data_IF_730329494479
#
_entry.id   IF_730329494479
#
_cell.length_a   1.000
_cell.length_b   1.000
_cell.length_c   1.000
_cell.angle_alpha   90.00
_cell.angle_beta   90.00
_cell.angle_gamma   90.00
#
_symmetry.space_group_name_H-M   'P 1'
#
loop_
_entity.id
_entity.type
_entity.pdbx_description
1 polymer ?
#
# COMPACT_ATOMS: atom_id res chain seq x y z
N UNK A 1 29.06 -30.01 13.56
CA UNK A 1 29.03 -29.82 12.18
C UNK A 1 26.91 -29.41 12.01
N UNK A 2 26.43 -30.52 11.77
CA UNK A 2 25.09 -30.00 12.02
C UNK A 2 24.28 -29.72 13.28
N UNK A 3 24.79 -30.25 14.72
CA UNK A 3 24.14 -29.67 15.68
C UNK A 3 24.35 -28.50 15.78
N UNK A 4 25.72 -27.82 15.68
CA UNK A 4 26.20 -26.44 15.64
C UNK A 4 25.01 -25.20 14.80
N UNK A 5 24.77 -25.54 13.44
CA UNK A 5 24.03 -24.96 12.82
C UNK A 5 22.50 -25.00 13.56
N UNK A 6 21.58 -25.63 13.58
CA UNK A 6 20.87 -25.66 14.32
C UNK A 6 20.79 -24.95 15.41
N UNK A 7 21.76 -25.02 16.29
CA UNK A 7 21.82 -24.46 17.44
C UNK A 7 21.74 -22.95 17.35
N UNK A 8 22.88 -22.37 16.62
CA UNK A 8 23.03 -21.21 15.41
C UNK A 8 21.74 -20.43 15.08
N UNK A 9 20.68 -21.42 14.31
CA UNK A 9 19.29 -20.64 13.94
C UNK A 9 18.27 -20.37 15.14
N UNK A 10 18.48 -21.52 16.01
CA UNK A 10 17.86 -21.31 17.32
C UNK A 10 18.15 -19.94 17.75
N UNK A 11 19.05 -19.65 17.56
CA UNK A 11 20.12 -18.51 18.72
C UNK A 11 19.05 -17.52 17.72
N UNK A 12 19.46 -17.16 16.44
CA UNK A 12 18.85 -15.99 15.79
C UNK A 12 17.01 -15.65 15.84
N UNK A 13 16.47 -16.90 15.79
CA UNK A 13 14.91 -16.81 15.54
C UNK A 13 14.56 -16.15 16.66
N UNK A 14 15.26 -16.33 17.91
CA UNK A 14 15.15 -15.90 19.65
C UNK A 14 15.48 -14.24 19.53
N UNK A 15 16.41 -14.14 18.76
CA UNK A 15 16.85 -12.79 18.70
C UNK A 15 15.27 -11.59 17.76
N UNK A 16 15.02 -12.43 17.34
CA UNK A 16 13.69 -11.60 16.68
C UNK A 16 12.75 -11.48 16.95
N UNK A 17 12.00 -12.81 17.83
CA UNK A 17 10.93 -12.87 18.78
C UNK A 17 11.14 -11.39 19.87
N UNK A 18 12.14 -11.08 20.32
CA UNK A 18 12.63 -10.07 21.29
C UNK A 18 12.39 -8.64 20.48
N UNK A 19 12.65 -8.40 19.16
CA UNK A 19 12.54 -7.50 19.00
C UNK A 19 10.78 -7.39 17.87
N UNK A 20 9.93 -8.37 17.86
CA UNK A 20 8.93 -7.85 17.73
C UNK A 20 7.74 -7.10 18.70
N UNK A 21 8.01 -7.70 20.00
CA UNK A 21 7.38 -6.62 21.12
C UNK A 21 7.45 -5.05 21.17
N UNK A 22 8.97 -4.54 21.06
CA UNK A 22 9.02 -3.11 21.34
C UNK A 22 8.58 -2.23 20.28
N UNK A 23 7.84 -1.55 20.68
CA UNK A 23 7.14 -0.46 19.96
C UNK A 23 8.00 0.79 19.58
N UNK A 24 9.01 0.86 18.98
CA UNK A 24 9.78 1.53 18.39
C UNK A 24 8.92 3.12 18.00
N UNK A 25 9.30 3.86 19.18
CA UNK A 25 9.11 5.26 19.43
C UNK A 25 9.27 5.90 18.43
N UNK A 26 8.32 6.63 17.84
CA UNK A 26 8.13 7.75 16.59
C UNK A 26 8.61 8.77 16.60
N UNK A 27 9.81 8.89 16.53
CA UNK A 27 10.81 9.61 16.50
C UNK A 27 10.79 10.54 15.64
N UNK A 28 10.45 11.95 15.87
CA UNK A 28 10.07 12.99 15.12
C UNK A 28 11.15 13.35 13.89
N UNK A 29 10.37 13.93 13.18
CA UNK A 29 11.82 13.71 11.73
C UNK A 29 12.67 15.02 12.06
N UNK A 30 12.55 15.83 12.91
CA UNK A 30 13.06 16.90 13.37
C UNK A 30 14.37 16.26 14.04
N UNK A 31 14.35 15.20 14.90
CA UNK A 31 15.33 14.91 15.56
C UNK A 31 16.66 13.53 14.97
N UNK A 32 15.71 13.05 13.90
CA UNK A 32 16.92 12.38 12.68
C UNK A 32 17.75 13.85 11.70
N UNK A 33 16.94 14.72 11.72
CA UNK A 33 17.69 15.62 11.07
C UNK A 33 18.79 16.27 12.05
N UNK A 34 18.62 16.32 13.11
CA UNK A 34 19.78 16.66 14.04
C UNK A 34 20.79 16.21 14.24
N UNK A 35 20.30 14.60 14.28
CA UNK A 35 21.56 13.61 13.88
C UNK A 35 22.50 13.94 12.79
N UNK A 36 21.75 13.95 11.68
CA UNK A 36 22.21 13.56 10.85
C UNK A 36 23.39 14.92 10.38
N UNK A 37 23.01 15.74 11.22
CA UNK A 37 24.21 17.30 10.82
C UNK A 37 24.84 16.72 11.85
N UNK A 38 25.19 15.74 12.93
CA UNK A 38 26.05 15.29 13.96
C UNK A 38 27.20 14.08 13.02
N UNK A 39 26.64 13.17 12.57
CA UNK A 39 27.23 12.37 11.29
C UNK A 39 28.02 12.98 10.47
N UNK A 40 27.62 14.44 10.24
CA UNK A 40 28.55 14.94 8.99
C UNK A 40 29.41 15.97 9.53
N UNK A 41 30.25 15.68 10.55
CA UNK A 41 30.66 16.47 11.65
C UNK A 41 32.08 16.01 11.96
N UNK A 42 33.14 16.41 10.90
CA UNK A 42 34.43 17.02 10.89
C UNK A 42 35.64 15.78 10.71
N UNK A 43 35.38 14.57 11.57
CA UNK A 43 36.23 13.42 10.91
C UNK A 43 36.07 12.72 9.79
N UNK A 44 34.79 12.53 9.37
CA UNK A 44 34.49 11.80 8.26
C UNK A 44 34.85 12.49 7.25
N UNK A 45 34.57 14.21 7.56
CA UNK A 45 34.59 15.28 6.19
C UNK A 45 35.95 15.02 5.58
N UNK A 46 37.37 14.67 6.30
CA UNK A 46 38.40 14.75 6.19
C UNK A 46 39.04 13.62 5.28
N UNK A 47 37.93 12.30 5.62
CA UNK A 47 37.92 10.95 4.80
C UNK A 47 37.56 11.00 3.23
N UNK A 48 35.99 11.87 3.72
CA UNK A 48 35.31 12.10 2.43
C UNK A 48 35.74 13.25 1.91
N UNK A 49 36.73 14.45 1.66
CA UNK A 49 37.23 15.34 1.01
C UNK A 49 38.45 15.02 -0.17
N UNK A 50 38.94 13.56 0.01
CA UNK A 50 39.31 12.77 -1.28
C UNK A 50 38.23 12.29 -2.44
N UNK A 51 37.68 11.21 -1.47
CA UNK A 51 36.21 10.21 -2.15
C UNK A 51 35.37 11.21 -2.89
N UNK A 52 34.72 12.52 -1.79
CA UNK A 52 33.90 13.43 -2.41
C UNK A 52 34.20 14.19 -3.22
N UNK A 53 35.16 14.96 -3.70
CA UNK A 53 35.16 14.98 -4.96
C UNK A 53 35.38 14.07 -6.13
N UNK A 54 35.31 12.92 -5.97
CA UNK A 54 35.13 12.14 -7.38
C UNK A 54 33.70 11.85 -7.07
N UNK A 55 32.88 11.30 -5.87
CA UNK A 55 31.14 11.20 -5.89
C UNK A 55 30.92 12.48 -6.16
N UNK A 56 31.11 13.71 -6.03
CA UNK A 56 30.35 14.85 -6.57
C UNK A 56 31.23 14.74 -8.01
N UNK A 57 31.72 14.92 -8.41
CA UNK A 57 32.47 14.90 -9.90
C UNK A 57 31.35 13.68 -10.70
N UNK A 58 31.36 12.21 -10.11
CA UNK A 58 30.24 11.32 -10.42
C UNK A 58 28.76 11.86 -10.50
N UNK A 59 28.26 12.19 -9.58
CA UNK A 59 27.46 12.99 -9.33
C UNK A 59 26.79 13.97 -10.62
N UNK A 60 27.68 14.83 -10.56
CA UNK A 60 27.61 16.08 -11.36
C UNK A 60 27.44 14.97 -13.35
N UNK A 61 28.31 13.97 -13.00
CA UNK A 61 28.40 13.35 -14.81
C UNK A 61 27.05 12.71 -14.86
N UNK A 62 26.56 12.17 -13.50
CA UNK A 62 25.09 11.41 -13.63
C UNK A 62 24.18 12.55 -13.62
N UNK A 63 24.35 13.60 -13.22
CA UNK A 63 23.28 14.78 -13.35
C UNK A 63 23.03 15.30 -15.08
N UNK A 64 24.14 15.59 -15.18
CA UNK A 64 24.40 15.99 -16.75
C UNK A 64 23.93 14.78 -17.65
N UNK A 65 24.44 13.64 -17.49
CA UNK A 65 23.54 12.36 -18.26
C UNK A 65 22.16 12.34 -18.44
N UNK A 66 21.53 12.34 -17.07
CA UNK A 66 19.96 12.53 -16.50
C UNK A 66 19.50 13.90 -17.58
N UNK A 67 19.75 14.75 -17.44
CA UNK A 67 19.43 15.81 -17.84
C UNK A 67 19.44 15.76 -19.78
N UNK A 68 20.63 15.83 -20.35
CA UNK A 68 20.21 15.00 -21.72
C UNK A 68 19.84 14.22 -22.21
N UNK A 69 19.50 12.89 -21.47
CA UNK A 69 18.68 11.68 -21.33
C UNK A 69 17.14 12.11 -21.39
N UNK A 70 16.93 13.83 -20.75
CA UNK A 70 15.31 13.78 -20.40
C UNK A 70 15.30 15.04 -21.85
N UNK A 71 16.56 15.58 -22.52
CA UNK A 71 16.39 16.28 -23.33
C UNK A 71 16.38 15.34 -24.61
N UNK A 72 16.50 14.47 -24.68
CA UNK A 72 16.43 13.53 -25.43
C UNK A 72 15.15 13.14 -25.61
N UNK A 73 14.49 12.62 -24.50
CA UNK A 73 13.02 11.90 -24.58
C UNK A 73 11.95 13.24 -25.14
N UNK A 74 12.19 14.45 -24.46
CA UNK A 74 11.16 15.80 -24.99
C UNK A 74 11.68 15.86 -26.72
N UNK A 75 12.56 16.11 -26.98
CA UNK A 75 12.78 15.97 -28.08
C UNK A 75 12.29 14.69 -28.99
N UNK A 76 11.84 13.56 -28.86
CA UNK A 76 11.66 12.49 -29.28
C UNK A 76 10.07 12.04 -29.18
N UNK A 77 9.55 12.59 -27.92
CA UNK A 77 7.85 12.93 -28.04
C UNK A 77 7.34 13.98 -28.56
N UNK A 78 8.04 15.11 -29.36
CA UNK A 78 7.70 16.40 -29.96
C UNK A 78 7.34 15.63 -31.51
N UNK A 79 8.30 15.17 -32.00
CA UNK A 79 8.42 14.06 -33.44
C UNK A 79 7.04 13.37 -33.31
N UNK A 80 6.45 12.78 -32.82
CA UNK A 80 5.33 11.98 -32.67
C UNK A 80 3.89 12.69 -32.86
N UNK A 81 3.20 13.22 -34.19
CA UNK A 81 2.52 13.56 -34.39
C UNK A 81 1.24 13.52 -33.50
N UNK A 82 1.05 12.22 -33.12
CA UNK A 82 -0.33 11.36 -32.63
C UNK A 82 -0.62 12.74 -30.87
N UNK A 83 0.77 13.18 -30.07
CA UNK A 83 0.75 13.37 -28.98
C UNK A 83 0.88 15.28 -29.15
N UNK A 84 1.40 15.55 -30.40
CA UNK A 84 1.56 16.78 -30.67
C UNK A 84 0.24 18.10 -30.48
N UNK A 85 -0.98 17.86 -30.03
CA UNK A 85 -2.18 17.99 -30.22
C UNK A 85 -2.17 18.63 -27.99
N UNK A 86 -1.80 17.48 -27.45
CA UNK A 86 -2.14 17.76 -26.41
C UNK A 86 -0.26 18.55 -25.37
N UNK A 87 0.76 18.51 -26.53
CA UNK A 87 2.29 18.92 -26.35
C UNK A 87 2.44 20.00 -26.77
N UNK A 88 1.53 20.77 -27.41
CA UNK A 88 1.57 22.25 -28.20
C UNK A 88 1.17 23.45 -27.23
N UNK A 89 0.16 22.91 -26.46
CA UNK A 89 -0.17 24.32 -25.32
C UNK A 89 1.07 24.67 -23.82
N UNK A 90 1.77 23.46 -24.10
CA UNK A 90 3.29 23.51 -22.93
C UNK A 90 4.43 23.71 -23.51
N UNK A 91 4.46 23.13 -24.67
CA UNK A 91 5.76 23.82 -25.93
C UNK A 91 5.76 25.13 -26.11
N UNK A 92 5.43 26.19 -25.63
CA UNK A 92 5.76 27.91 -25.61
C UNK A 92 6.31 28.24 -24.76
N UNK A 93 5.73 27.74 -23.04
CA UNK A 93 6.39 28.05 -21.73
C UNK A 93 7.52 27.52 -21.22
N UNK A 94 7.92 25.85 -21.96
CA UNK A 94 9.21 25.44 -21.75
C UNK A 94 10.22 25.05 -22.28
N UNK A 95 9.93 25.70 -23.68
CA UNK A 95 11.19 25.90 -24.74
C UNK A 95 12.24 27.44 -23.71
N UNK A 96 11.24 28.67 -23.23
CA UNK A 96 12.21 29.51 -23.04
C UNK A 96 12.93 29.62 -21.41
N UNK A 97 11.90 28.84 -20.57
CA UNK A 97 12.48 28.59 -18.94
C UNK A 97 12.88 27.51 -18.90
N UNK A 98 13.18 26.36 -20.03
CA UNK A 98 14.39 25.14 -20.16
C UNK A 98 15.65 25.21 -20.64
N UNK A 99 14.99 26.08 -21.63
CA UNK A 99 16.67 26.54 -22.90
C UNK A 99 17.31 27.08 -21.85
N UNK A 100 16.75 28.14 -20.98
CA UNK A 100 17.66 29.10 -19.93
C UNK A 100 18.11 28.48 -19.09
N UNK A 101 17.19 27.37 -18.18
CA UNK A 101 17.80 27.16 -17.22
C UNK A 101 18.79 26.02 -17.39
N UNK A 102 18.46 24.98 -18.65
CA UNK A 102 19.22 24.24 -19.18
C UNK A 102 20.93 24.63 -19.42
N UNK A 103 20.75 25.83 -20.18
CA UNK A 103 22.27 26.89 -20.49
C UNK A 103 22.59 26.63 -19.13
N UNK A 104 21.70 27.57 -17.94
CA UNK A 104 22.20 27.43 -16.65
C UNK A 104 23.22 26.68 -15.79
N UNK A 105 22.72 25.27 -15.84
CA UNK A 105 23.19 24.32 -15.78
C UNK A 105 24.14 23.46 -16.18
N UNK A 106 24.16 23.35 -17.24
CA UNK A 106 25.56 23.29 -18.38
C UNK A 106 26.80 24.22 -18.49
N UNK A 107 26.09 25.57 -18.13
CA UNK A 107 27.58 26.45 -18.23
C UNK A 107 28.09 27.02 -16.53
N UNK A 108 26.80 26.35 -15.46
CA UNK A 108 27.82 26.12 -13.98
C UNK A 108 28.01 24.64 -13.85
N UNK A 109 27.96 23.65 -14.35
CA UNK A 109 28.59 22.58 -14.46
C UNK A 109 29.79 22.20 -15.36
N UNK A 110 30.38 23.10 -16.36
CA UNK A 110 31.05 22.99 -17.40
C UNK A 110 32.28 23.81 -16.48
N UNK A 111 33.07 23.32 -15.73
CA UNK A 111 34.46 23.55 -15.25
C UNK A 111 35.76 23.73 -16.11
N UNK A 112 35.62 25.22 -16.36
CA UNK A 112 36.53 25.28 -17.51
C UNK A 112 38.09 25.11 -16.93
N UNK A 113 38.32 24.21 -17.26
CA UNK A 113 39.73 23.39 -17.91
C UNK A 113 39.79 22.34 -18.74
N UNK A 114 40.61 23.02 -20.00
CA UNK A 114 41.31 22.60 -21.01
C UNK A 114 41.10 21.32 -22.04
N UNK A 115 39.96 20.24 -21.42
CA UNK A 115 39.49 19.02 -21.93
C UNK A 115 38.36 19.45 -22.97
N UNK A 116 37.92 18.33 -24.08
CA UNK A 116 37.05 18.02 -24.94
C UNK A 116 35.50 18.39 -24.10
N UNK A 117 35.26 19.41 -24.21
CA UNK A 117 33.24 19.65 -23.53
C UNK A 117 32.80 18.03 -23.56
N UNK A 118 32.39 17.78 -22.66
CA UNK A 118 31.84 16.20 -21.61
C UNK A 118 30.74 16.27 -22.52
N UNK A 119 29.63 17.59 -22.79
CA UNK A 119 28.15 17.65 -23.44
C UNK A 119 28.11 16.97 -25.19
N UNK A 120 29.61 17.18 -25.80
CA UNK A 120 29.81 16.84 -26.83
C UNK A 120 30.26 15.44 -27.07
N UNK A 121 30.85 15.18 -26.23
CA UNK A 121 31.26 13.44 -26.40
C UNK A 121 30.11 12.87 -26.00
N UNK A 122 28.81 12.60 -25.12
CA UNK A 122 27.86 12.60 -24.82
C UNK A 122 26.71 12.18 -26.21
N UNK A 123 26.69 14.03 -26.90
CA UNK A 123 26.06 13.80 -28.02
C UNK A 123 26.98 13.40 -29.52
N UNK A 124 28.13 12.79 -29.13
CA UNK A 124 28.81 12.27 -30.02
C UNK A 124 28.34 10.81 -30.00
N UNK A 125 28.58 10.62 -29.05
CA UNK A 125 28.35 8.64 -28.11
C UNK A 125 26.80 8.40 -28.74
N UNK A 126 26.31 9.62 -28.14
CA UNK A 126 24.50 9.36 -29.16
C UNK A 126 24.07 9.03 -30.66
N UNK A 127 25.11 10.34 -31.15
CA UNK A 127 25.33 10.25 -32.96
C UNK A 127 25.41 8.95 -33.71
N UNK A 128 26.83 8.16 -32.74
CA UNK A 128 27.35 7.03 -32.67
C UNK A 128 26.23 5.66 -32.58
N UNK A 129 25.49 5.70 -31.87
CA UNK A 129 24.62 4.98 -30.94
C UNK A 129 23.34 4.83 -32.30
N UNK A 130 23.18 6.19 -32.72
CA UNK A 130 21.65 6.70 -34.08
C UNK A 130 22.12 6.30 -35.78
N UNK A 131 23.99 6.14 -35.86
CA UNK A 131 24.00 5.43 -37.01
C UNK A 131 23.83 3.82 -37.21
N UNK A 132 23.79 3.12 -36.20
CA UNK A 132 23.39 1.90 -36.03
C UNK A 132 22.24 1.72 -35.25
N UNK A 133 20.90 1.94 -35.55
CA UNK A 133 19.80 1.90 -34.89
C UNK A 133 19.38 0.40 -34.81
N UNK A 134 19.15 -0.08 -35.55
CA UNK A 134 18.72 -1.82 -35.24
C UNK A 134 19.22 -2.84 -33.92
N UNK A 135 20.61 -2.34 -34.37
CA UNK A 135 21.64 -2.90 -32.84
C UNK A 135 21.73 -2.37 -31.86
N UNK A 136 21.49 -1.00 -31.74
CA UNK A 136 20.90 -0.73 -30.43
C UNK A 136 19.61 -0.18 -30.02
N UNK A 137 18.53 -0.70 -30.85
CA UNK A 137 17.00 -0.80 -30.75
C UNK A 137 16.94 -1.80 -29.65
N UNK A 138 17.52 -3.10 -30.37
CA UNK A 138 16.94 -4.14 -29.83
C UNK A 138 17.78 -4.33 -28.48
N UNK A 139 19.14 -3.98 -28.70
CA UNK A 139 19.97 -4.41 -27.14
C UNK A 139 19.03 -3.44 -26.06
N UNK A 140 18.66 -2.13 -26.14
CA UNK A 140 17.89 -1.29 -25.63
C UNK A 140 16.80 -1.66 -25.02
N UNK A 141 16.08 -2.23 -26.47
CA UNK A 141 14.68 -3.06 -26.34
C UNK A 141 14.17 -4.07 -25.11
N UNK A 142 15.28 -4.86 -25.52
CA UNK A 142 15.74 -6.28 -24.59
C UNK A 142 15.71 -6.23 -23.28
N UNK A 143 16.45 -5.38 -23.01
CA UNK A 143 17.10 -4.91 -21.44
C UNK A 143 15.67 -4.33 -21.03
N UNK A 144 14.94 -3.18 -22.02
CA UNK A 144 13.41 -2.41 -21.19
C UNK A 144 12.69 -3.59 -21.49
N UNK A 145 12.18 -4.94 -21.94
CA UNK A 145 11.21 -6.16 -21.38
C UNK A 145 11.82 -6.91 -20.64
N UNK A 146 13.25 -6.71 -20.12
CA UNK A 146 13.72 -7.99 -19.57
C UNK A 146 13.39 -7.29 -18.13
N UNK A 147 13.53 -6.14 -17.74
CA UNK A 147 13.57 -5.55 -16.51
C UNK A 147 12.00 -5.21 -16.52
N UNK A 148 11.13 -5.27 -17.22
CA UNK A 148 9.46 -5.28 -17.33
C UNK A 148 8.87 -6.05 -16.90
N UNK A 149 9.44 -7.17 -17.64
CA UNK A 149 9.26 -8.36 -16.81
C UNK A 149 9.13 -9.22 -15.48
N UNK A 150 10.59 -8.54 -14.85
CA UNK A 150 10.86 -8.74 -13.27
C UNK A 150 9.80 -8.00 -12.71
N UNK A 151 9.69 -7.01 -12.98
CA UNK A 151 9.25 -5.81 -12.03
C UNK A 151 7.52 -6.46 -12.23
N UNK A 152 7.04 -6.71 -13.67
CA UNK A 152 5.74 -7.05 -13.61
C UNK A 152 5.14 -8.71 -12.63
N UNK A 153 6.86 -9.30 -12.91
CA UNK A 153 6.49 -10.60 -11.92
C UNK A 153 6.27 -10.45 -10.87
N UNK A 154 7.11 -9.55 -10.16
CA UNK A 154 7.50 -9.43 -8.89
C UNK A 154 6.02 -8.69 -8.30
N UNK A 155 5.45 -7.51 -9.02
CA UNK A 155 4.59 -6.95 -8.58
C UNK A 155 3.19 -7.74 -8.22
N UNK A 156 2.91 -8.63 -9.51
CA UNK A 156 1.81 -9.88 -9.03
C UNK A 156 2.31 -10.94 -8.34
N UNK A 157 3.61 -11.34 -7.97
CA UNK A 157 3.82 -12.19 -7.04
C UNK A 157 3.47 -11.38 -5.39
N UNK A 158 4.27 -10.22 -5.13
CA UNK A 158 3.43 -9.70 -3.85
C UNK A 158 1.94 -9.57 -3.69
N UNK A 159 1.26 -8.94 -4.62
CA UNK A 159 -0.02 -8.63 -4.78
C UNK A 159 -0.89 -9.97 -4.33
N UNK A 160 -0.37 -11.17 -5.38
CA UNK A 160 -1.29 -12.14 -4.71
C UNK A 160 -0.99 -12.95 -3.37
N UNK A 161 0.32 -12.30 -3.03
CA UNK A 161 0.59 -12.97 -1.55
C UNK A 161 -0.55 -12.15 -0.90
N UNK A 162 -0.37 -10.83 -0.79
CA UNK A 162 -1.66 -9.83 -0.07
C UNK A 162 -2.70 -10.38 -0.14
N UNK A 163 -3.32 -10.69 -1.00
CA UNK A 163 -4.54 -11.15 -1.51
C UNK A 163 -4.79 -12.61 -0.74
N UNK A 164 -3.81 -13.38 -0.75
CA UNK A 164 -3.87 -14.88 -0.25
C UNK A 164 -4.13 -14.78 1.68
N UNK A 165 -2.87 -13.66 2.10
CA UNK A 165 -2.74 -13.42 3.51
C UNK A 165 -3.66 -12.63 3.65
N UNK A 166 -4.41 -11.85 2.94
CA UNK A 166 -5.51 -11.23 3.75
C UNK A 166 -7.32 -12.37 3.77
N UNK A 167 -6.87 -13.03 2.86
CA UNK A 167 -8.39 -14.35 2.47
C UNK A 167 -8.39 -14.93 4.00
N UNK A 168 -6.69 -15.43 4.43
CA UNK A 168 -6.41 -16.61 5.06
C UNK A 168 -6.39 -15.99 6.22
N UNK A 169 -6.10 -14.63 6.75
CA UNK A 169 -5.45 -14.10 7.93
C UNK A 169 -6.80 -13.50 8.82
N UNK A 170 -8.08 -14.13 8.32
CA UNK A 170 -9.33 -13.92 8.83
C UNK A 170 -8.90 -15.10 9.64
N UNK A 171 -8.59 -15.46 10.04
CA UNK A 171 -7.58 -16.89 10.77
C UNK A 171 -8.08 -16.77 12.55
N UNK A 172 -8.27 -15.40 12.75
CA UNK A 172 -9.14 -15.48 13.50
C UNK A 172 -10.41 -15.94 14.12
N UNK A 173 -11.45 -15.21 12.97
CA UNK A 173 -12.41 -16.21 12.63
C UNK A 173 -12.63 -17.72 12.60
N UNK A 174 -11.37 -18.30 12.49
CA UNK A 174 -10.90 -19.57 12.36
C UNK A 174 -10.89 -20.42 13.63
N UNK A 175 -10.45 -19.61 14.88
CA UNK A 175 -10.43 -19.82 16.34
C UNK A 175 -12.14 -19.64 17.09
N UNK A 176 -13.13 -19.53 16.26
CA UNK A 176 -14.68 -19.35 16.77
C UNK A 176 -14.92 -21.35 16.42
N UNK A 177 -16.14 -21.63 17.51
CA UNK A 177 -16.79 -22.66 17.87
C UNK A 177 -18.03 -21.90 17.95
N UNK A 178 -18.84 -23.09 16.91
CA UNK A 178 -20.15 -22.44 17.20
C UNK A 178 -21.09 -23.91 17.59
N UNK A 179 -21.99 -23.58 18.89
CA UNK A 179 -22.62 -23.96 19.63
C UNK A 179 -24.02 -23.54 19.24
N UNK A 180 -24.68 -24.87 18.88
CA UNK A 180 -25.85 -25.12 18.03
C UNK A 180 -26.83 -26.41 18.83
N UNK A 181 -28.03 -26.29 19.45
CA UNK A 181 -28.42 -27.10 20.20
C UNK A 181 -29.77 -27.93 18.83
N UNK A 182 -28.66 -29.43 19.12
CA UNK A 182 -29.69 -30.15 18.03
C UNK A 182 -31.13 -30.70 18.93
N UNK A 183 -32.07 -31.04 17.62
CA UNK A 183 -33.08 -31.04 17.65
C UNK A 183 -33.97 -32.09 18.64
N UNK A 184 -33.05 -32.98 19.38
CA UNK A 184 -33.38 -33.93 20.30
C UNK A 184 -32.71 -33.59 21.48
N UNK A 185 -32.38 -32.88 22.01
CA UNK A 185 -31.87 -32.80 23.70
C UNK A 185 -32.59 -31.85 24.16
N UNK A 186 -32.88 -32.54 25.38
CA UNK A 186 -33.52 -31.17 26.85
C UNK A 186 -32.40 -29.82 27.43
N UNK A 187 -31.80 -29.78 26.47
CA UNK A 187 -30.17 -28.78 26.87
C UNK A 187 -30.47 -28.33 26.44
N UNK A 188 -30.63 -26.84 27.21
CA UNK A 188 -30.59 -25.23 27.44
C UNK A 188 -29.24 -24.39 27.28
N UNK A 189 -29.24 -23.51 26.58
CA UNK A 189 -28.16 -22.69 26.46
C UNK A 189 -28.61 -21.77 27.09
N UNK A 190 -28.21 -21.65 28.65
CA UNK A 190 -28.61 -20.81 29.94
C UNK A 190 -27.36 -19.80 30.22
N UNK A 191 -27.52 -19.34 31.32
CA UNK A 191 -26.57 -18.57 31.73
C UNK A 191 -25.45 -19.63 32.38
N UNK A 192 -25.93 -20.40 32.78
CA UNK A 192 -25.32 -22.02 33.71
C UNK A 192 -24.34 -22.95 32.58
N UNK A 193 -24.65 -22.85 31.12
CA UNK A 193 -24.30 -23.16 30.37
C UNK A 193 -23.09 -22.08 29.63
N UNK A 194 -23.15 -21.33 29.73
CA UNK A 194 -22.24 -19.95 29.25
C UNK A 194 -21.44 -19.83 30.03
N UNK A 195 -21.31 -19.77 31.77
CA UNK A 195 -20.63 -20.01 32.58
C UNK A 195 -19.62 -21.20 32.45
N UNK A 196 -20.48 -21.93 31.96
CA UNK A 196 -19.28 -23.61 32.04
C UNK A 196 -18.65 -23.65 31.09
N UNK A 197 -18.81 -22.75 29.36
CA UNK A 197 -18.21 -22.95 28.52
C UNK A 197 -16.89 -22.17 28.50
N UNK A 198 -17.32 -20.65 29.39
CA UNK A 198 -16.14 -19.95 29.81
C UNK A 198 -15.01 -20.37 30.78
N UNK A 199 -15.22 -21.79 31.45
CA UNK A 199 -14.43 -22.12 32.33
C UNK A 199 -13.60 -23.19 31.71
N UNK A 200 -13.66 -23.73 30.27
CA UNK A 200 -13.08 -24.61 29.75
C UNK A 200 -11.79 -24.13 29.37
N UNK A 201 -10.71 -24.87 29.74
CA UNK A 201 -9.23 -24.21 29.41
C UNK A 201 -9.39 -24.09 27.44
N UNK A 202 -8.81 -22.31 27.61
CA UNK A 202 -8.38 -22.05 26.23
C UNK A 202 -9.78 -21.41 25.21
N UNK A 203 -10.39 -21.18 26.12
CA UNK A 203 -11.79 -19.91 25.88
C UNK A 203 -11.78 -18.76 26.66
N UNK A 204 -11.25 -17.75 25.64
CA UNK A 204 -11.20 -16.43 26.04
C UNK A 204 -12.31 -15.71 26.34
N UNK A 205 -13.35 -15.94 24.98
CA UNK A 205 -14.85 -15.25 25.34
C UNK A 205 -16.17 -16.29 25.31
N UNK A 206 -16.88 -16.42 25.78
CA UNK A 206 -18.46 -16.74 24.78
C UNK A 206 -19.24 -15.65 24.77
N UNK A 207 -20.07 -15.54 23.90
CA UNK A 207 -20.90 -14.77 23.49
C UNK A 207 -21.92 -15.50 22.31
N UNK A 208 -23.23 -14.89 23.16
CA UNK A 208 -24.52 -15.54 23.07
C UNK A 208 -24.97 -14.87 22.12
N UNK A 209 -25.58 -15.52 21.15
CA UNK A 209 -26.24 -15.01 19.81
C UNK A 209 -27.58 -15.71 20.08
N UNK A 210 -28.58 -14.50 19.50
CA UNK A 210 -30.68 -15.36 19.60
C UNK A 210 -30.66 -14.27 18.45
N UNK A 211 -31.20 -15.85 17.38
CA UNK A 211 -31.81 -15.06 15.73
C UNK A 211 -33.68 -15.53 16.12
N UNK A 212 -34.17 -14.50 15.51
CA UNK A 212 -35.49 -14.19 15.61
C UNK A 212 -36.13 -13.59 14.14
N UNK A 213 -37.30 -14.07 13.67
CA UNK A 213 -37.83 -13.28 12.84
C UNK A 213 -39.12 -12.58 12.68
N UNK A 214 -38.35 -10.97 12.53
CA UNK A 214 -39.10 -9.91 12.38
C UNK A 214 -39.73 -9.51 11.84
N UNK A 215 -40.90 -8.33 12.11
CA UNK A 215 -41.53 -7.57 10.16
C UNK A 215 -40.98 -6.43 10.84
N UNK A 216 -40.67 -5.85 9.97
CA UNK A 216 -40.29 -4.27 9.92
C UNK A 216 -40.60 -3.28 9.09
N UNK A 217 -41.77 -2.73 9.66
CA UNK A 217 -42.47 -1.57 8.95
C UNK A 217 -41.33 0.06 8.48
N UNK A 218 -41.48 0.70 7.66
CA UNK A 218 -41.39 1.94 7.07
C UNK A 218 -41.91 2.29 6.55
N UNK A 219 -42.54 3.65 6.72
CA UNK A 219 -43.14 4.41 5.68
C UNK A 219 -44.01 3.98 4.53
N UNK A 220 -44.76 3.06 5.01
CA UNK A 220 -45.97 2.00 4.41
C UNK A 220 -45.33 0.77 3.71
N UNK A 221 -43.91 0.49 3.68
CA UNK A 221 -43.18 -0.44 3.10
C UNK A 221 -43.10 -1.57 4.20
N UNK A 222 -43.32 -2.64 3.85
CA UNK A 222 -43.27 -4.20 4.59
C UNK A 222 -41.85 -4.69 4.41
N UNK A 223 -41.56 -5.66 5.29
CA UNK A 223 -40.01 -6.64 5.16
C UNK A 223 -40.20 -7.41 5.95
N UNK A 224 -39.77 -8.94 5.76
CA UNK A 224 -39.77 -9.87 7.02
C UNK A 224 -38.06 -9.91 6.89
N UNK A 225 -37.15 -9.71 8.21
CA UNK A 225 -36.39 -10.37 7.66
C UNK A 225 -35.31 -11.01 9.48
N UNK A 226 -34.69 -11.73 9.00
CA UNK A 226 -33.85 -12.38 10.84
C UNK A 226 -33.68 -11.22 11.35
N UNK A 227 -33.84 -11.34 12.87
CA UNK A 227 -33.12 -10.12 13.77
C UNK A 227 -32.12 -10.87 14.46
N UNK A 228 -30.92 -10.56 14.29
CA UNK A 228 -29.65 -11.33 15.42
C UNK A 228 -30.12 -10.48 16.70
N UNK A 229 -29.84 -10.49 18.05
CA UNK A 229 -29.54 -10.71 19.23
C UNK A 229 -28.20 -10.53 19.20
N UNK A 230 -27.05 -9.93 19.56
CA UNK A 230 -26.04 -10.30 19.80
C UNK A 230 -25.35 -9.06 20.82
N UNK A 231 -24.15 -9.46 21.54
CA UNK A 231 -23.90 -8.76 21.90
C UNK A 231 -22.67 -7.40 21.72
N UNK A 232 -22.22 -6.26 21.84
CA UNK A 232 -21.46 -4.89 21.11
C UNK A 232 -20.09 -5.76 21.24
N UNK A 233 -19.89 -6.91 21.79
CA UNK A 233 -18.32 -7.17 21.47
C UNK A 233 -18.39 -8.18 20.17
N UNK A 234 -19.42 -9.11 20.16
CA UNK A 234 -19.43 -10.10 19.14
C UNK A 234 -19.22 -9.16 17.67
N UNK A 235 -20.21 -7.73 17.57
CA UNK A 235 -19.54 -6.94 16.22
C UNK A 235 -18.38 -6.81 15.94
N UNK A 236 -17.47 -6.25 16.97
CA UNK A 236 -16.14 -6.31 16.86
C UNK A 236 -15.11 -7.45 16.14
N UNK A 237 -15.28 -8.70 17.15
CA UNK A 237 -14.75 -9.62 16.68
C UNK A 237 -15.41 -10.26 15.30
N UNK A 238 -16.43 -10.14 14.86
CA UNK A 238 -17.84 -10.81 13.66
C UNK A 238 -16.55 -10.22 12.74
N UNK A 239 -15.62 -9.10 12.85
CA UNK A 239 -15.06 -8.60 11.35
C UNK A 239 -16.05 -8.03 10.60
N UNK A 240 -17.24 -7.44 11.02
CA UNK A 240 -17.97 -6.25 9.94
C UNK A 240 -18.04 -4.88 9.56
N UNK A 241 -17.58 -5.12 8.44
CA UNK A 241 -17.20 -3.67 8.35
C UNK A 241 -18.89 -2.72 7.93
N UNK A 242 -18.07 -1.72 8.94
CA UNK A 242 -19.31 -0.27 9.51
C UNK A 242 -19.19 0.59 8.02
N UNK A 243 -20.53 0.91 7.86
CA UNK A 243 -20.99 1.59 6.33
C UNK A 243 -20.72 2.92 7.00
N UNK A 244 -21.82 3.05 7.99
CA UNK A 244 -22.88 4.07 8.82
C UNK A 244 -22.93 4.18 10.44
N UNK A 245 -22.69 5.18 10.92
CA UNK A 245 -23.32 5.09 12.72
C UNK A 245 -22.09 4.38 13.51
N UNK A 246 -22.85 4.09 14.72
CA UNK A 246 -21.58 3.55 15.73
C UNK A 246 -22.41 1.84 16.09
N UNK A 247 -21.35 1.37 16.31
CA UNK A 247 -21.80 -0.16 17.29
C UNK A 247 -22.08 0.14 18.92
N UNK A 248 -22.99 -0.14 19.22
CA UNK A 248 -23.86 -0.23 20.49
C UNK A 248 -23.00 -0.64 21.31
N UNK A 249 -23.01 -0.04 22.46
CA UNK A 249 -21.49 -0.23 23.88
C UNK A 249 -22.86 -1.23 24.77
N UNK A 250 -22.33 -2.30 25.26
CA UNK A 250 -22.84 -2.96 26.25
C UNK A 250 -23.75 -2.24 27.15
N UNK A 251 -24.12 -1.54 27.56
CA UNK A 251 -24.46 -0.69 28.51
C UNK A 251 -25.71 0.15 28.13
N UNK A 252 -25.86 0.83 27.22
CA UNK A 252 -26.66 1.95 26.35
C UNK A 252 -27.48 1.44 25.02
N UNK A 253 -29.43 1.05 25.76
CA UNK A 253 -29.68 1.14 24.65
C UNK A 253 -30.17 0.13 23.66
N UNK A 254 -31.21 -0.69 24.14
CA UNK A 254 -31.25 -1.80 22.03
C UNK A 254 -31.34 -1.23 21.11
N UNK A 255 -30.20 -0.83 20.41
CA UNK A 255 -29.85 -0.54 19.33
C UNK A 255 -30.14 -1.37 17.83
N UNK A 256 -31.08 -0.98 16.98
CA UNK A 256 -31.14 -1.68 15.74
C UNK A 256 -30.32 -1.67 14.87
N UNK A 257 -29.47 -2.29 14.56
CA UNK A 257 -28.42 -1.94 13.59
C UNK A 257 -29.35 -2.61 12.20
N UNK A 258 -29.63 -2.32 11.25
CA UNK A 258 -30.25 -2.87 10.02
C UNK A 258 -28.97 -3.45 8.23
N UNK A 259 -29.29 -4.14 8.31
CA UNK A 259 -28.24 -4.83 7.27
C UNK A 259 -28.53 -3.95 5.98
N UNK A 260 -27.43 -3.39 5.52
CA UNK A 260 -27.50 -2.75 3.79
C UNK A 260 -29.07 -3.13 2.89
N UNK A 261 -29.00 -4.30 2.79
CA UNK A 261 -30.03 -5.49 2.18
C UNK A 261 -31.21 -5.10 2.92
N UNK A 262 -31.68 -4.78 3.95
CA UNK A 262 -33.22 -4.68 4.29
C UNK A 262 -32.96 -3.37 4.04
N UNK A 263 -32.46 -1.90 4.26
CA UNK A 263 -32.12 -0.98 4.27
C UNK A 263 -32.94 -0.65 2.49
N UNK A 264 -32.38 -1.14 1.73
CA UNK A 264 -32.34 -0.91 0.14
C UNK A 264 -33.57 -1.50 -0.45
N UNK A 265 -33.96 -2.75 0.73
CA UNK A 265 -35.38 -3.41 0.20
C UNK A 265 -36.53 -2.42 0.70
N UNK A 266 -36.98 -2.26 1.42
CA UNK A 266 -37.30 -0.88 2.16
C UNK A 266 -37.68 0.49 1.47
N UNK A 267 -36.44 0.63 0.85
CA UNK A 267 -36.75 2.46 0.46
C UNK A 267 -37.51 1.70 -1.20
N UNK A 268 -37.14 0.63 -1.92
CA UNK A 268 -37.92 0.34 -2.98
C UNK A 268 -39.16 -0.24 -2.82
N UNK A 269 -39.42 -0.69 -1.96
CA UNK A 269 -41.27 -0.80 -1.56
C UNK A 269 -41.78 0.03 -1.25
N UNK A 270 -41.27 1.30 -0.38
CA UNK A 270 -41.52 2.50 -0.54
C UNK A 270 -42.09 3.26 -1.47
N UNK A 271 -40.54 3.35 -2.42
CA UNK A 271 -40.73 4.08 -3.78
C UNK A 271 -41.93 3.45 -4.82
N UNK A 272 -42.22 2.02 -4.82
CA UNK A 272 -42.69 1.34 -5.49
C UNK A 272 -43.83 1.45 -4.94
N UNK A 273 -44.53 1.34 -3.61
CA UNK A 273 -46.22 2.03 -3.20
C UNK A 273 -46.16 3.60 -3.58
N UNK A 274 -45.21 4.37 -3.73
CA UNK A 274 -45.92 5.84 -3.91
C UNK A 274 -46.19 5.47 -5.34
N UNK A 275 -45.13 5.08 -5.99
CA UNK A 275 -45.65 5.48 -7.52
C UNK A 275 -47.18 4.52 -7.98
N UNK A 276 -47.52 3.46 -6.48
CA UNK A 276 -48.92 3.10 -7.34
C UNK A 276 -50.14 3.90 -7.25
N UNK A 277 -49.85 5.05 -6.14
CA UNK A 277 -50.41 5.83 -5.91
C UNK A 277 -51.18 7.08 -6.51
N UNK A 278 -50.14 7.39 -7.48
CA UNK A 278 -50.18 8.60 -8.78
C UNK A 278 -50.63 7.59 -9.91
#
# INVERSE_FOLDING_TARGET
MLADLLQNHQHEAKAEERTAGVKVPKRSWKERLRNWRHFFSKETVIKLQEEGKTILSLLSFFGLLLVFLLELLWKMIGQIKILGKIVSSTDRFWQTKLGNWGERVIAKLEGHRGGVRRSFLIALAFRNMRAKRTRSFVTVGGMGVGIAAIVFLVSVGYGLQRLVVSRVARLEELKMADVTIGQASNIRLDGEAIQTMQNIGGVEKVMPIVSLVGKVFFEGGNSESVVYGVSGEYLEVAGLNKIKGDWFTTREEAGLLPDVRVCKRLVLEVESAMSNLT
#
